data_IF_306391810998
#
_entry.id   IF_306391810998
#
_cell.length_a   1.000
_cell.length_b   1.000
_cell.length_c   1.000
_cell.angle_alpha   90.00
_cell.angle_beta   90.00
_cell.angle_gamma   90.00
#
_symmetry.space_group_name_H-M   'P 1'
#
loop_
_entity.id
_entity.type
_entity.pdbx_description
1 polymer ?
#
# COMPACT_ATOMS: atom_id res chain seq x y z
N UNK A 1 -24.68 19.23 -6.53
CA UNK A 1 -24.82 18.51 -5.60
C UNK A 1 -23.51 17.22 -4.86
N UNK A 2 -23.07 18.01 -3.94
CA UNK A 2 -21.43 17.36 -3.93
C UNK A 2 -21.33 16.99 -3.08
N UNK A 3 -21.03 15.26 -3.36
CA UNK A 3 -21.13 14.09 -2.45
C UNK A 3 -19.78 14.37 -1.53
N UNK A 4 -19.69 14.86 -0.52
CA UNK A 4 -18.89 15.26 0.07
C UNK A 4 -18.44 13.55 0.90
N UNK A 5 -16.80 12.68 -0.22
CA UNK A 5 -16.79 11.61 0.20
C UNK A 5 -15.88 11.27 1.57
N UNK A 6 -16.64 11.46 2.62
CA UNK A 6 -16.46 10.88 3.99
C UNK A 6 -14.83 9.82 3.92
N UNK A 7 -13.67 10.72 4.01
CA UNK A 7 -12.96 9.10 4.35
C UNK A 7 -13.31 8.33 4.73
N UNK A 8 -12.88 7.23 4.39
CA UNK A 8 -13.20 5.57 5.57
C UNK A 8 -12.40 6.42 7.11
N UNK A 9 -13.44 5.76 7.86
CA UNK A 9 -12.96 5.76 9.07
C UNK A 9 -11.93 4.87 9.46
N UNK A 10 -10.77 4.50 8.88
CA UNK A 10 -9.35 4.04 9.09
C UNK A 10 -8.20 4.85 10.04
N UNK A 11 -7.69 4.40 10.93
CA UNK A 11 -6.27 5.16 11.37
C UNK A 11 -4.99 5.53 10.37
N UNK A 12 -4.90 5.02 9.46
CA UNK A 12 -3.97 5.81 8.87
C UNK A 12 -4.86 6.03 7.20
N UNK A 13 -4.26 7.24 6.54
CA UNK A 13 -5.06 7.08 4.96
C UNK A 13 -3.87 7.00 4.18
N UNK A 14 -3.39 7.17 2.39
CA UNK A 14 -2.83 7.21 1.69
C UNK A 14 -3.29 8.23 0.62
N UNK A 15 -2.25 9.15 0.48
CA UNK A 15 -2.19 10.13 -0.17
C UNK A 15 -2.42 9.83 -1.69
N UNK A 16 -2.48 10.82 -2.89
CA UNK A 16 -2.29 10.30 -4.06
C UNK A 16 -1.03 11.00 -4.49
N UNK A 17 -0.73 10.90 -5.40
CA UNK A 17 0.35 11.24 -6.27
C UNK A 17 -0.04 12.56 -7.08
N UNK A 18 0.94 13.28 -7.22
CA UNK A 18 0.88 14.87 -7.45
C UNK A 18 -0.15 14.14 -8.99
N UNK A 19 -0.52 13.39 -9.49
CA UNK A 19 -1.06 12.72 -11.10
C UNK A 19 -2.50 12.04 -10.47
N UNK A 20 -2.54 12.26 -9.28
CA UNK A 20 -4.27 11.61 -8.94
C UNK A 20 -4.03 9.93 -8.82
N UNK A 21 -2.71 9.29 -9.38
CA UNK A 21 -2.33 8.08 -9.48
C UNK A 21 -2.24 7.29 -7.54
N UNK A 22 -2.94 5.81 -7.18
CA UNK A 22 -2.50 5.17 -6.25
C UNK A 22 -0.58 5.25 -6.22
N UNK A 23 0.36 5.76 -5.10
CA UNK A 23 1.53 5.90 -5.10
C UNK A 23 1.98 4.09 -4.44
N UNK A 24 1.51 3.44 -5.36
CA UNK A 24 2.27 1.49 -5.47
C UNK A 24 2.86 1.52 -6.92
N UNK A 25 3.92 1.12 -6.38
CA UNK A 25 5.52 1.25 -7.74
C UNK A 25 6.24 -0.60 -7.33
N UNK A 26 6.54 -0.62 -8.80
CA UNK A 26 7.05 -1.91 -8.95
C UNK A 26 8.61 -1.19 -8.70
N UNK A 27 9.55 -1.80 -7.48
CA UNK A 27 10.84 -1.39 -7.46
C UNK A 27 12.20 -3.16 -7.67
N UNK A 28 12.83 -2.97 -8.68
CA UNK A 28 13.76 -4.04 -8.71
C UNK A 28 15.04 -3.65 -8.72
N UNK A 29 15.79 -4.65 -8.25
CA UNK A 29 17.19 -4.10 -7.82
C UNK A 29 17.83 -5.37 -8.40
N UNK A 30 19.28 -5.48 -8.97
CA UNK A 30 20.24 -6.55 -9.27
C UNK A 30 19.33 -7.56 -10.33
N UNK A 31 18.34 -6.78 -10.94
CA UNK A 31 17.78 -7.47 -11.98
C UNK A 31 16.74 -8.62 -11.34
N UNK A 32 17.26 -8.75 -10.40
CA UNK A 32 16.40 -10.53 -10.04
C UNK A 32 15.46 -10.03 -8.25
N UNK A 33 15.68 -9.10 -8.18
CA UNK A 33 14.66 -8.66 -6.73
C UNK A 33 13.80 -7.55 -6.70
N UNK A 34 12.70 -8.46 -6.86
CA UNK A 34 11.60 -7.78 -6.99
C UNK A 34 11.30 -7.50 -5.55
N UNK A 35 10.66 -6.33 -5.83
CA UNK A 35 9.62 -5.81 -4.73
C UNK A 35 8.45 -4.54 -4.66
N UNK A 36 7.69 -4.45 -3.74
CA UNK A 36 6.59 -3.21 -4.47
C UNK A 36 6.62 -2.29 -3.19
N UNK A 37 6.59 -1.39 -3.64
CA UNK A 37 7.04 -0.34 -2.44
C UNK A 37 5.41 0.53 -2.49
N UNK A 38 4.75 0.84 -1.34
CA UNK A 38 3.82 1.88 -0.91
C UNK A 38 4.40 2.85 -0.50
N UNK A 39 3.85 3.88 -0.91
CA UNK A 39 4.22 5.02 -0.18
C UNK A 39 3.22 6.08 -0.43
N UNK A 40 3.22 7.60 0.68
CA UNK A 40 2.55 8.65 1.35
C UNK A 40 1.49 7.64 2.17
N UNK A 41 1.28 7.08 2.96
CA UNK A 41 1.12 6.99 4.25
C UNK A 41 1.12 7.80 5.55
N UNK A 42 -0.25 7.95 5.99
CA UNK A 42 0.09 9.24 7.33
C UNK A 42 -0.99 8.41 7.69
N UNK A 43 -1.18 8.52 9.42
CA UNK A 43 -1.23 8.13 10.55
C UNK A 43 -0.44 6.90 10.69
N UNK A 44 -1.50 5.89 11.19
CA UNK A 44 -0.84 4.58 12.01
C UNK A 44 -0.66 3.35 10.61
N UNK A 45 0.86 3.59 10.11
CA UNK A 45 1.36 2.53 9.25
C UNK A 45 1.33 1.43 9.64
N UNK A 46 1.46 1.19 10.66
CA UNK A 46 1.50 -0.21 11.39
C UNK A 46 0.18 -1.50 11.36
N UNK A 47 -0.82 -0.29 11.34
CA UNK A 47 -2.47 -1.00 11.42
C UNK A 47 -2.35 -1.01 9.18
N UNK A 48 -1.77 -0.25 8.62
CA UNK A 48 -1.54 -0.31 7.12
C UNK A 48 -1.10 -1.63 7.00
N UNK A 49 0.36 -1.45 7.52
CA UNK A 49 0.97 -2.92 7.04
C UNK A 49 0.21 -4.08 7.54
N UNK A 50 -0.54 -4.41 8.85
CA UNK A 50 -1.02 -5.45 9.05
C UNK A 50 -2.01 -5.75 7.80
N UNK A 51 -2.88 -4.83 7.49
CA UNK A 51 -3.99 -4.99 6.78
C UNK A 51 -3.43 -5.47 5.39
N UNK A 52 -2.54 -4.87 4.90
CA UNK A 52 -1.36 -5.06 3.50
C UNK A 52 -1.31 -6.60 3.68
N UNK A 53 -0.66 -7.25 4.69
CA UNK A 53 0.08 -8.64 4.73
C UNK A 53 -1.47 -10.06 4.81
N UNK A 54 -2.76 -8.97 5.91
CA UNK A 54 -3.88 -10.06 5.60
C UNK A 54 -4.18 -9.85 4.15
N UNK A 55 -4.47 -8.91 3.13
CA UNK A 55 -4.86 -9.31 1.85
C UNK A 55 -3.38 -10.41 1.35
N UNK A 56 -2.34 -9.91 1.25
CA UNK A 56 -1.48 -10.86 1.10
C UNK A 56 -1.09 -11.94 1.07
N UNK A 57 -1.59 -12.46 2.43
CA UNK A 57 -1.26 -13.49 3.16
C UNK A 57 -3.03 -14.41 1.84
N UNK A 58 -4.15 -13.93 1.81
CA UNK A 58 -5.18 -14.17 1.44
C UNK A 58 -5.08 -14.61 -0.17
N UNK A 59 -4.11 -13.96 -0.88
CA UNK A 59 -3.89 -14.08 -1.90
C UNK A 59 -2.50 -15.24 -2.34
N UNK A 60 -1.37 -15.40 -1.67
CA UNK A 60 -0.18 -15.79 -1.52
C UNK A 60 -0.19 -17.51 -0.79
N UNK A 61 -1.22 -17.83 0.12
CA UNK A 61 -1.31 -18.56 1.04
C UNK A 61 0.22 -18.55 2.22
N UNK A 62 0.79 -17.56 2.16
CA UNK A 62 2.15 -16.71 3.14
C UNK A 62 2.25 -15.83 3.14
N UNK A 63 2.31 -15.29 4.31
CA UNK A 63 2.75 -13.87 4.60
C UNK A 63 3.97 -12.94 3.93
N UNK A 64 3.86 -12.14 2.90
CA UNK A 64 5.19 -11.77 2.84
C UNK A 64 5.99 -10.64 3.71
N UNK A 65 7.61 -10.71 3.08
CA UNK A 65 8.28 -10.40 4.30
C UNK A 65 7.71 -8.81 3.99
N UNK A 66 7.87 -8.33 5.10
CA UNK A 66 8.02 -6.51 4.92
C UNK A 66 9.09 -5.63 5.58
N UNK A 67 9.08 -4.09 5.02
CA UNK A 67 9.46 -3.48 5.72
C UNK A 67 9.23 -2.01 5.96
N UNK A 68 8.74 -1.44 7.07
CA UNK A 68 8.24 -0.60 7.55
C UNK A 68 9.48 0.66 7.51
N UNK A 69 8.66 1.58 7.33
CA UNK A 69 9.98 3.14 7.40
C UNK A 69 8.69 4.24 7.67
N UNK A 70 8.47 4.73 8.70
CA UNK A 70 7.69 5.31 9.98
C UNK A 70 7.95 6.92 9.51
N UNK A 71 9.13 7.39 9.63
CA UNK A 71 9.62 8.38 8.80
C UNK A 71 9.16 9.17 7.49
N UNK A 72 9.81 7.91 6.54
CA UNK A 72 9.46 8.33 5.22
C UNK A 72 8.16 7.95 4.63
N UNK A 73 6.74 7.54 5.83
CA UNK A 73 5.51 7.01 5.47
C UNK A 73 5.33 5.96 4.21
N UNK A 74 6.62 4.95 4.30
CA UNK A 74 6.81 3.92 3.41
C UNK A 74 6.69 2.88 3.68
N UNK A 75 6.20 1.67 2.88
CA UNK A 75 5.91 0.31 3.02
C UNK A 75 6.54 -0.61 2.08
N UNK A 76 7.53 -1.34 2.20
CA UNK A 76 7.88 -2.15 1.19
C UNK A 76 7.73 -3.87 1.42
N UNK A 77 7.49 -4.34 0.55
CA UNK A 77 7.09 -5.70 0.71
C UNK A 77 8.01 -6.64 -0.61
N UNK A 78 8.27 -7.67 -0.06
CA UNK A 78 9.21 -8.74 -1.06
C UNK A 78 7.90 -8.87 -2.10
N UNK A 79 8.78 -8.90 -3.16
CA UNK A 79 7.84 -9.97 -4.58
C UNK A 79 6.71 -8.61 -5.58
N UNK A 80 6.34 -9.10 -6.76
CA UNK A 80 5.90 -7.90 -7.63
C UNK A 80 3.66 -7.79 -7.16
N UNK A 81 3.57 -7.03 -6.76
CA UNK A 81 2.06 -7.06 -6.26
C UNK A 81 1.54 -5.92 -6.30
N UNK A 82 2.29 -4.90 -7.11
CA UNK A 82 1.45 -3.60 -7.41
C UNK A 82 0.51 -3.54 -8.61
N UNK A 83 -0.07 -3.69 -8.99
CA UNK A 83 -1.16 -4.52 -9.46
C UNK A 83 -2.46 -4.64 -8.56
N UNK A 84 -2.27 -5.69 -7.73
CA UNK A 84 -3.31 -6.30 -6.58
C UNK A 84 -3.41 -5.28 -5.76
N UNK A 85 -2.33 -4.64 -5.11
CA UNK A 85 -2.48 -3.65 -4.26
C UNK A 85 -2.98 -2.03 -4.55
N UNK A 86 -2.81 -1.83 -6.05
CA UNK A 86 -4.09 -0.24 -6.43
C UNK A 86 -5.13 -0.71 -6.59
N UNK A 87 -5.48 -2.20 -7.17
CA UNK A 87 -7.05 -2.60 -6.94
C UNK A 87 -7.62 -2.81 -5.98
N UNK A 88 -7.02 -3.32 -4.75
CA UNK A 88 -7.47 -3.22 -3.45
C UNK A 88 -7.37 -2.04 -2.79
N UNK A 89 -6.33 -1.29 -2.70
CA UNK A 89 -6.44 -0.09 -1.80
C UNK A 89 -7.52 0.88 -2.88
N UNK A 90 -7.85 0.85 -4.03
CA UNK A 90 -8.68 1.58 -4.90
C UNK A 90 -10.52 1.34 -4.62
N UNK A 91 -10.85 0.21 -4.13
CA UNK A 91 -11.89 -0.77 -3.65
C UNK A 91 -12.16 -0.15 -2.37
N UNK A 92 -10.90 -0.11 -1.51
CA UNK A 92 -11.10 0.31 -0.30
C UNK A 92 -11.09 2.23 -0.08
N UNK A 93 -11.23 2.80 -1.55
CA UNK A 93 -11.30 4.42 -1.57
C UNK A 93 -10.34 5.09 -1.12
N UNK A 94 -9.04 4.49 -1.25
CA UNK A 94 -7.90 4.94 -1.21
C UNK A 94 -7.61 5.94 -2.77
#
# INVERSE_FOLDING_TARGET
MNYIVTPPSLPYMIRRSRMHNVPVYSDIKHGNQHSTLLRKVEGDIWALNKDVKEFLLGLLGKEPPTQVNEVTGTIRIKGQFDKELKDWLLKKGF
#
